data_IF_716322513665
#
_entry.id   IF_716322513665
#
_cell.length_a   1.000
_cell.length_b   1.000
_cell.length_c   1.000
_cell.angle_alpha   90.00
_cell.angle_beta   90.00
_cell.angle_gamma   90.00
#
_symmetry.space_group_name_H-M   'P 1'
#
loop_
_entity.id
_entity.type
_entity.pdbx_description
1 polymer ?
#
# COMPACT_ATOMS: atom_id res chain seq x y z
N UNK A 1 -7.39 25.60 49.43
CA UNK A 1 -7.33 27.31 48.53
C UNK A 1 -7.45 26.31 46.61
N UNK A 2 -8.58 26.62 46.21
CA UNK A 2 -8.57 25.71 44.67
C UNK A 2 -7.82 26.87 44.00
N UNK A 3 -6.91 26.86 43.22
CA UNK A 3 -6.52 27.87 41.95
C UNK A 3 -7.74 27.92 40.97
N UNK A 4 -7.79 28.74 41.06
CA UNK A 4 -9.05 29.34 39.65
C UNK A 4 -7.60 30.13 38.63
N UNK A 5 -8.05 29.58 37.25
CA UNK A 5 -7.54 29.97 36.52
C UNK A 5 -9.28 30.60 35.43
N UNK A 6 -8.64 31.57 34.83
CA UNK A 6 -9.55 32.53 34.14
C UNK A 6 -8.93 32.36 32.35
N UNK A 7 -9.85 32.39 31.88
CA UNK A 7 -9.66 31.89 29.88
C UNK A 7 -10.77 32.94 29.28
N UNK A 8 -10.94 33.83 29.14
CA UNK A 8 -12.02 34.73 28.61
C UNK A 8 -12.96 35.03 29.87
N UNK A 9 -14.15 34.88 29.63
CA UNK A 9 -15.14 34.53 30.79
C UNK A 9 -15.52 34.05 31.44
N UNK A 10 -14.57 32.51 31.50
CA UNK A 10 -14.59 31.21 31.72
C UNK A 10 -14.18 31.42 33.18
N UNK A 11 -14.42 30.46 34.23
CA UNK A 11 -13.43 29.92 35.10
C UNK A 11 -13.34 28.51 35.94
N UNK A 12 -12.30 28.43 35.32
CA UNK A 12 -11.86 26.70 35.61
C UNK A 12 -11.24 26.51 36.76
N UNK A 13 -11.66 25.68 37.62
CA UNK A 13 -10.84 24.97 38.57
C UNK A 13 -9.73 24.47 37.85
N UNK A 14 -8.41 24.32 38.55
CA UNK A 14 -7.01 23.87 38.13
C UNK A 14 -6.75 22.35 38.20
N UNK A 15 -7.80 21.90 39.06
CA UNK A 15 -8.15 20.34 39.30
C UNK A 15 -8.82 20.12 38.36
N UNK A 16 -9.87 21.06 37.24
CA UNK A 16 -10.67 20.06 36.36
C UNK A 16 -9.61 20.32 35.24
N UNK A 17 -8.84 21.45 35.29
CA UNK A 17 -8.35 21.34 33.91
C UNK A 17 -7.14 20.41 33.85
N UNK A 18 -6.46 19.78 35.08
CA UNK A 18 -5.62 18.68 35.06
C UNK A 18 -6.41 17.74 34.42
N UNK A 19 -7.59 17.46 35.31
CA UNK A 19 -8.32 16.48 34.93
C UNK A 19 -8.91 15.88 33.46
N UNK A 20 -9.23 16.86 32.46
CA UNK A 20 -9.60 17.44 31.22
C UNK A 20 -8.60 17.00 30.42
N UNK A 21 -7.10 17.30 30.83
CA UNK A 21 -5.46 17.49 30.05
C UNK A 21 -5.25 15.76 30.25
N UNK A 22 -5.22 15.21 31.27
CA UNK A 22 -5.11 13.58 31.46
C UNK A 22 -6.04 13.26 30.88
N UNK A 23 -7.51 13.34 30.77
CA UNK A 23 -8.38 12.42 30.02
C UNK A 23 -7.84 12.24 28.45
N UNK A 24 -7.55 13.67 27.71
CA UNK A 24 -7.43 13.58 26.45
C UNK A 24 -5.78 12.29 26.12
N UNK A 25 -5.22 12.50 27.24
CA UNK A 25 -3.57 11.68 27.35
C UNK A 25 -3.88 10.75 27.13
N UNK A 26 -5.27 10.04 28.52
CA UNK A 26 -5.24 8.66 28.67
C UNK A 26 -6.14 8.25 26.95
N UNK A 27 -7.27 8.92 26.76
CA UNK A 27 -7.76 8.80 25.11
C UNK A 27 -6.54 8.42 24.17
N UNK A 28 -5.60 9.39 24.08
CA UNK A 28 -4.63 9.33 22.86
C UNK A 28 -4.07 8.01 22.59
N UNK A 29 -3.65 7.82 24.16
CA UNK A 29 -3.08 6.79 24.37
C UNK A 29 -3.69 5.48 24.11
N UNK A 30 -4.95 5.35 24.30
CA UNK A 30 -5.98 4.53 23.83
C UNK A 30 -6.30 4.06 22.28
N UNK A 31 -6.33 5.46 21.99
CA UNK A 31 -6.43 5.33 20.33
C UNK A 31 -5.41 5.16 19.12
N UNK A 32 -4.14 5.29 20.01
CA UNK A 32 -2.71 4.80 19.59
C UNK A 32 -2.96 3.44 19.50
N UNK A 33 -3.34 2.60 20.72
CA UNK A 33 -2.94 1.17 20.87
C UNK A 33 -4.41 0.17 20.26
N UNK A 34 -5.15 1.42 19.85
CA UNK A 34 -6.21 0.71 18.88
C UNK A 34 -5.78 0.57 17.32
N UNK A 35 -5.30 1.49 16.77
CA UNK A 35 -4.85 2.34 15.75
C UNK A 35 -3.56 1.34 15.45
N UNK A 36 -2.88 0.80 16.43
CA UNK A 36 -1.43 -0.28 16.35
C UNK A 36 -1.95 -1.65 16.81
N UNK A 37 -3.13 -2.19 17.45
CA UNK A 37 -3.49 -3.53 17.52
C UNK A 37 -4.13 -3.96 16.51
N UNK A 38 -5.08 -3.22 15.05
CA UNK A 38 -6.14 -3.23 14.57
C UNK A 38 -4.90 -3.68 13.03
N UNK A 39 -3.69 -3.10 12.96
CA UNK A 39 -2.69 -3.34 11.94
C UNK A 39 -2.05 -4.73 12.12
N UNK A 40 -2.48 -5.31 13.57
CA UNK A 40 -2.02 -6.57 13.40
C UNK A 40 -2.51 -8.14 13.73
N UNK A 41 -3.72 -7.57 13.65
CA UNK A 41 -5.04 -8.52 13.51
C UNK A 41 -5.41 -9.16 12.42
N UNK A 42 -4.75 -8.20 11.09
CA UNK A 42 -5.52 -8.36 9.64
C UNK A 42 -4.19 -9.31 9.34
N UNK A 43 -2.94 -8.95 9.73
CA UNK A 43 -1.89 -10.25 9.37
C UNK A 43 -1.77 -11.93 10.27
N UNK A 44 -2.59 -11.64 10.68
CA UNK A 44 -2.85 -13.45 11.07
C UNK A 44 -3.86 -14.18 10.46
N UNK A 45 -5.10 -13.43 10.09
CA UNK A 45 -6.11 -14.11 9.51
C UNK A 45 -6.08 -15.44 8.37
N UNK A 46 -4.86 -14.25 7.59
CA UNK A 46 -4.81 -15.06 6.09
C UNK A 46 -3.96 -16.03 5.98
N UNK A 47 -3.17 -16.74 6.83
CA UNK A 47 -2.61 -17.77 6.98
C UNK A 47 -3.57 -19.27 7.08
N UNK A 48 -4.85 -19.16 7.45
CA UNK A 48 -4.90 -20.59 7.89
C UNK A 48 -6.70 -20.28 6.92
N UNK A 49 -6.19 -20.47 5.82
CA UNK A 49 -7.81 -21.15 5.07
C UNK A 49 -6.85 -21.65 3.49
N UNK A 50 -6.64 -22.81 4.10
CA UNK A 50 -6.34 -24.23 2.92
C UNK A 50 -5.77 -25.15 3.53
N UNK A 51 -6.77 -25.58 3.92
CA UNK A 51 -6.68 -26.73 4.52
C UNK A 51 -7.95 -27.82 4.74
N UNK A 52 -8.13 -28.75 3.55
CA UNK A 52 -9.38 -29.99 3.19
C UNK A 52 -10.51 -29.31 2.67
N UNK A 53 -10.29 -29.80 1.12
CA UNK A 53 -11.03 -31.26 1.02
C UNK A 53 -10.76 -31.24 -0.55
N UNK A 54 -9.66 -32.49 -0.73
CA UNK A 54 -9.81 -33.62 -1.85
C UNK A 54 -9.87 -34.79 -2.08
N UNK A 55 -10.83 -35.48 -1.53
CA UNK A 55 -10.99 -36.57 -2.21
C UNK A 55 -11.32 -36.52 -3.59
N UNK A 56 -11.14 -37.60 -4.17
CA UNK A 56 -10.26 -39.13 -4.56
C UNK A 56 -10.24 -39.18 -5.73
N UNK A 57 -8.86 -39.71 -6.77
CA UNK A 57 -9.22 -40.16 -7.81
C UNK A 57 -7.93 -40.20 -8.55
N UNK A 58 -6.99 -41.17 -8.05
CA UNK A 58 -5.70 -42.39 -8.37
C UNK A 58 -5.86 -41.90 -10.05
N UNK A 59 -4.24 -41.90 -9.88
CA UNK A 59 -3.67 -42.87 -10.95
C UNK A 59 -1.90 -42.50 -11.00
N UNK A 60 -1.27 -43.30 -10.20
CA UNK A 60 -0.23 -44.27 -10.57
C UNK A 60 1.23 -42.96 -11.41
N UNK A 61 2.28 -43.22 -11.07
CA UNK A 61 3.91 -43.87 -9.78
C UNK A 61 5.14 -42.93 -10.08
N UNK A 62 5.82 -42.93 -8.91
CA UNK A 62 7.56 -42.55 -8.97
C UNK A 62 8.09 -41.89 -10.39
N UNK A 63 9.44 -41.28 -9.74
CA UNK A 63 10.24 -41.03 -8.00
C UNK A 63 10.79 -39.95 -8.42
N UNK A 64 11.05 -39.50 -7.33
CA UNK A 64 12.46 -38.66 -7.30
C UNK A 64 12.23 -36.81 -6.67
N UNK A 65 12.21 -36.58 -5.28
CA UNK A 65 12.69 -35.56 -5.02
C UNK A 65 13.89 -34.67 -5.38
N UNK A 66 13.65 -33.19 -5.12
CA UNK A 66 14.24 -33.03 -3.94
C UNK A 66 12.84 -31.84 -3.05
N UNK A 67 13.75 -31.45 -1.68
CA UNK A 67 13.09 -31.29 -0.97
C UNK A 67 13.61 -29.62 -1.23
N UNK A 68 12.15 -28.44 -1.02
CA UNK A 68 12.02 -27.53 -0.85
C UNK A 68 13.50 -26.97 -0.44
N UNK A 69 14.45 -26.38 -1.06
CA UNK A 69 15.48 -25.88 -0.13
C UNK A 69 15.27 -24.16 -0.60
N UNK A 70 15.00 -23.48 0.38
CA UNK A 70 14.93 -22.21 0.43
C UNK A 70 16.46 -21.92 -0.01
N UNK A 71 16.52 -21.70 -1.23
CA UNK A 71 17.57 -20.77 -1.88
C UNK A 71 17.66 -19.37 -1.27
N UNK A 72 17.93 -18.89 -0.54
CA UNK A 72 18.64 -17.16 -0.46
C UNK A 72 19.45 -17.42 -1.80
N UNK A 73 19.03 -17.19 -2.94
CA UNK A 73 19.49 -16.59 -4.34
C UNK A 73 19.92 -15.17 -3.79
N UNK A 74 21.31 -15.03 -3.48
CA UNK A 74 21.75 -13.95 -3.75
C UNK A 74 21.08 -13.51 -4.84
N UNK A 75 20.37 -12.35 -4.32
CA UNK A 75 19.65 -11.75 -5.66
C UNK A 75 20.58 -11.04 -6.49
N UNK A 76 20.75 -11.64 -7.93
CA UNK A 76 21.47 -10.62 -8.74
C UNK A 76 20.43 -9.38 -9.09
N UNK A 77 21.46 -8.19 -8.67
CA UNK A 77 21.23 -7.14 -8.39
C UNK A 77 20.30 -5.99 -9.93
N UNK A 78 20.08 -7.06 -10.64
CA UNK A 78 19.46 -6.23 -12.36
C UNK A 78 18.37 -5.65 -12.24
N UNK A 79 17.21 -5.63 -10.98
CA UNK A 79 15.83 -5.54 -11.57
C UNK A 79 15.66 -4.59 -9.87
N UNK A 80 14.56 -3.47 -10.13
CA UNK A 80 14.10 -2.87 -9.17
C UNK A 80 13.17 -3.22 -8.88
N UNK A 81 12.89 -3.91 -8.09
CA UNK A 81 11.40 -4.30 -7.14
C UNK A 81 10.48 -3.94 -6.69
N UNK A 82 9.07 -3.29 -7.29
CA UNK A 82 8.14 -2.32 -6.96
C UNK A 82 7.33 -2.77 -6.22
N UNK A 83 6.73 -2.45 -5.25
CA UNK A 83 5.84 -2.73 -4.19
C UNK A 83 4.93 -1.75 -3.28
N UNK A 84 3.55 -1.44 -3.34
CA UNK A 84 2.51 -0.38 -3.00
C UNK A 84 2.09 -0.67 -1.62
N UNK A 85 2.18 -0.33 -0.30
CA UNK A 85 1.88 -0.08 0.81
C UNK A 85 0.51 0.95 0.81
N UNK A 86 -0.66 -0.13 1.20
CA UNK A 86 -1.61 1.24 0.85
C UNK A 86 -2.08 1.94 2.06
N UNK A 87 -1.95 1.06 3.42
CA UNK A 87 -1.93 1.97 4.70
C UNK A 87 -0.86 3.30 4.64
N UNK A 88 0.44 3.54 4.17
CA UNK A 88 0.98 4.46 3.92
C UNK A 88 0.90 5.46 2.46
N UNK A 89 0.09 4.65 1.37
CA UNK A 89 -0.23 5.18 0.32
C UNK A 89 1.14 5.68 -0.64
N UNK A 90 1.96 4.62 -0.09
CA UNK A 90 2.97 4.75 -0.65
C UNK A 90 3.75 3.54 -1.83
N UNK A 91 4.27 3.68 -2.88
CA UNK A 91 5.33 3.10 -3.90
C UNK A 91 6.80 2.48 -2.83
N UNK A 92 6.98 1.89 -2.72
CA UNK A 92 8.59 1.05 -2.22
C UNK A 92 9.06 0.32 -2.87
N UNK A 93 10.45 0.42 -2.84
CA UNK A 93 11.04 -0.96 -3.05
C UNK A 93 10.86 -1.97 -2.34
N UNK A 94 10.66 -3.08 -3.15
CA UNK A 94 10.41 -3.97 -2.39
C UNK A 94 10.99 -4.69 -1.32
N UNK A 95 12.59 -4.86 -1.63
CA UNK A 95 13.87 -5.52 -1.18
C UNK A 95 14.14 -4.36 -0.37
N UNK A 96 14.49 -3.32 -0.33
CA UNK A 96 14.94 -1.84 0.50
C UNK A 96 13.31 -1.65 1.58
N UNK A 97 12.92 -1.66 0.88
CA UNK A 97 11.52 -0.95 1.76
C UNK A 97 11.75 0.25 2.02
N UNK A 98 12.59 0.85 0.90
CA UNK A 98 12.43 2.57 0.57
C UNK A 98 11.68 2.78 0.14
N UNK A 99 10.92 4.24 0.68
CA UNK A 99 9.90 4.85 -0.01
C UNK A 99 10.62 5.39 -0.99
N UNK A 100 9.64 5.23 -2.17
CA UNK A 100 9.95 5.63 -3.29
C UNK A 100 9.18 7.03 -3.65
N UNK A 101 8.07 7.28 -3.81
CA UNK A 101 6.91 7.70 -3.84
C UNK A 101 5.80 7.84 -2.28
N UNK A 102 5.13 8.88 -2.75
CA UNK A 102 4.18 8.83 -1.62
C UNK A 102 3.10 9.97 -1.62
N UNK A 103 1.61 9.33 -1.59
CA UNK A 103 0.61 9.91 -2.00
C UNK A 103 -0.41 10.22 -1.05
N UNK A 104 -1.08 11.52 -1.15
CA UNK A 104 -2.10 11.62 -0.03
C UNK A 104 -3.26 10.40 0.32
N UNK A 105 -3.51 10.45 1.37
CA UNK A 105 -4.34 9.59 1.76
C UNK A 105 -5.77 9.85 1.16
N UNK A 106 -6.86 8.64 1.22
CA UNK A 106 -7.88 9.08 0.32
C UNK A 106 -8.00 10.01 -0.91
N UNK A 107 -6.67 10.06 -1.76
CA UNK A 107 -6.80 11.07 -3.19
C UNK A 107 -6.80 9.47 -4.14
N UNK A 108 -7.49 10.54 -5.55
CA UNK A 108 -7.73 9.41 -6.62
C UNK A 108 -5.92 8.85 -7.50
N UNK A 109 -4.86 9.63 -6.53
CA UNK A 109 -3.37 8.82 -6.79
C UNK A 109 -3.02 7.35 -6.36
N UNK A 110 -3.66 7.77 -4.40
CA UNK A 110 -3.70 6.14 -3.82
C UNK A 110 -4.35 5.56 -4.06
N UNK A 111 -5.53 5.86 -4.88
CA UNK A 111 -6.57 4.40 -4.93
C UNK A 111 -6.20 4.30 -6.72
N UNK A 112 -5.68 4.69 -7.75
CA UNK A 112 -5.61 4.58 -8.83
C UNK A 112 -3.74 3.73 -8.50
N UNK A 113 -3.05 3.96 -7.26
CA UNK A 113 -1.66 2.85 -7.44
C UNK A 113 -2.27 1.64 -6.66
N UNK A 114 -3.38 1.74 -5.69
CA UNK A 114 -3.73 0.57 -5.06
C UNK A 114 -4.55 -0.29 -6.14
N UNK A 115 -5.03 0.32 -7.12
CA UNK A 115 -5.83 -0.65 -7.98
C UNK A 115 -4.90 -1.34 -8.97
N UNK A 116 -4.02 -0.37 -9.40
CA UNK A 116 -3.44 -0.98 -10.49
C UNK A 116 -1.88 -2.19 -9.90
N UNK A 117 -1.48 -2.00 -8.50
CA UNK A 117 -0.49 -2.72 -7.78
C UNK A 117 -1.57 -4.26 -7.10
N UNK A 118 -2.89 -4.21 -7.46
CA UNK A 118 -3.55 -5.65 -7.02
C UNK A 118 -3.33 -6.18 -8.70
N UNK A 119 -3.26 -5.46 -9.83
CA UNK A 119 -3.23 -6.32 -10.85
C UNK A 119 -2.13 -6.17 -11.60
N UNK A 120 -1.21 -6.03 -10.75
CA UNK A 120 0.25 -5.95 -11.87
C UNK A 120 0.54 -6.88 -12.79
N UNK A 121 1.51 -5.87 -14.01
CA UNK A 121 1.79 -6.89 -15.17
C UNK A 121 0.41 -7.30 -16.51
N UNK A 122 -0.54 -6.61 -15.92
CA UNK A 122 -1.99 -6.83 -16.75
C UNK A 122 -2.17 -5.85 -17.44
N UNK A 123 -2.77 -5.95 -18.63
CA UNK A 123 -3.33 -4.76 -19.41
C UNK A 123 -4.25 -4.15 -19.33
N UNK A 124 -4.66 -3.14 -18.26
CA UNK A 124 -6.19 -2.88 -18.46
C UNK A 124 -6.68 -1.53 -19.24
N UNK A 125 -8.25 -1.47 -19.11
CA UNK A 125 -8.33 -0.73 -19.97
C UNK A 125 -8.67 0.85 -19.33
N UNK A 126 -7.93 2.02 -19.80
CA UNK A 126 -8.39 3.48 -19.11
C UNK A 126 -9.46 3.82 -18.89
N UNK A 127 -10.51 3.73 -19.40
CA UNK A 127 -11.69 3.31 -18.35
C UNK A 127 -12.51 3.24 -17.97
N UNK A 128 -12.36 1.77 -17.85
CA UNK A 128 -12.41 0.66 -16.58
C UNK A 128 -11.79 0.88 -15.73
N UNK A 129 -10.26 1.29 -15.28
CA UNK A 129 -9.37 2.17 -14.11
C UNK A 129 -9.76 3.12 -13.80
N UNK A 130 -10.58 4.14 -14.67
CA UNK A 130 -10.93 5.52 -13.99
C UNK A 130 -12.35 5.30 -13.43
N UNK A 131 -13.06 4.11 -13.99
CA UNK A 131 -14.76 3.98 -13.09
C UNK A 131 -14.10 3.06 -11.53
N UNK A 132 -13.02 2.40 -11.41
CA UNK A 132 -12.31 1.74 -9.87
C UNK A 132 -11.73 3.25 -9.33
N UNK A 133 -11.69 3.99 -10.00
CA UNK A 133 -10.87 5.11 -9.34
C UNK A 133 -12.02 5.74 -8.77
N UNK A 134 -12.80 6.46 -9.78
CA UNK A 134 -13.77 7.45 -9.43
C UNK A 134 -14.88 7.32 -10.08
N UNK A 135 -15.62 5.89 -9.27
CA UNK A 135 -16.85 5.85 -10.07
C UNK A 135 -17.94 6.75 -10.15
N UNK A 136 -17.66 8.53 -9.76
CA UNK A 136 -19.12 9.15 -9.35
C UNK A 136 -18.61 9.64 -10.72
N UNK A 137 -17.42 10.05 -11.48
CA UNK A 137 -17.16 10.54 -12.59
C UNK A 137 -15.78 10.07 -13.32
N UNK A 138 -16.23 9.04 -14.05
CA UNK A 138 -14.95 8.40 -14.40
C UNK A 138 -14.48 9.12 -15.58
N UNK A 139 -15.03 9.51 -16.42
CA UNK A 139 -14.89 10.53 -17.65
C UNK A 139 -13.98 11.40 -17.17
N UNK A 140 -14.09 12.03 -16.04
CA UNK A 140 -13.17 13.17 -15.41
C UNK A 140 -11.59 12.66 -14.96
N UNK A 141 -11.62 11.57 -14.97
CA UNK A 141 -10.07 10.99 -14.51
C UNK A 141 -9.45 10.47 -15.47
N UNK A 142 -8.47 11.63 -16.09
CA UNK A 142 -7.67 10.87 -17.21
C UNK A 142 -6.20 10.28 -17.02
N UNK A 143 -6.55 9.32 -16.76
CA UNK A 143 -5.62 7.89 -16.20
C UNK A 143 -3.62 8.48 -16.91
N UNK A 144 -3.67 8.80 -17.84
CA UNK A 144 -2.32 9.44 -18.10
C UNK A 144 -1.89 11.22 -17.82
N UNK A 145 -2.57 11.63 -17.60
CA UNK A 145 -2.54 12.67 -16.41
C UNK A 145 -2.38 12.42 -15.38
N UNK A 146 -2.71 11.66 -15.08
CA UNK A 146 -2.90 11.20 -13.53
C UNK A 146 -1.22 10.62 -13.18
N UNK A 147 -1.60 9.43 -14.13
CA UNK A 147 0.12 8.83 -14.55
C UNK A 147 1.33 10.06 -14.17
N UNK A 148 1.55 10.86 -15.49
CA UNK A 148 2.42 12.23 -15.41
C UNK A 148 2.70 12.72 -14.05
N UNK A 149 1.17 13.27 -13.29
CA UNK A 149 1.08 14.05 -11.65
C UNK A 149 1.39 12.87 -10.77
N UNK A 150 2.06 11.54 -11.11
CA UNK A 150 2.53 10.86 -9.92
C UNK A 150 3.52 11.56 -10.03
N UNK A 151 4.09 11.65 -8.62
CA UNK A 151 5.40 11.99 -7.87
C UNK A 151 6.83 11.23 -7.49
N UNK A 152 6.88 11.00 -8.98
CA UNK A 152 7.75 9.84 -9.38
C UNK A 152 8.88 10.39 -10.65
N UNK A 153 10.32 9.51 -10.22
CA UNK A 153 10.86 10.19 -11.30
C UNK A 153 10.51 9.71 -12.73
N UNK A 154 10.72 10.86 -13.67
CA UNK A 154 10.70 10.45 -15.50
C UNK A 154 10.68 8.94 -15.71
N UNK A 155 11.94 8.53 -15.36
CA UNK A 155 12.80 7.52 -15.93
C UNK A 155 12.24 6.13 -15.24
N UNK A 156 11.97 6.10 -13.92
CA UNK A 156 11.04 5.12 -13.82
C UNK A 156 9.39 5.50 -13.72
N UNK A 157 9.22 6.31 -13.94
CA UNK A 157 7.41 6.32 -14.58
C UNK A 157 7.57 5.65 -15.77
N UNK A 158 8.34 5.99 -16.68
CA UNK A 158 8.30 5.50 -18.31
C UNK A 158 8.54 3.99 -17.89
N UNK A 159 9.42 3.26 -16.89
CA UNK A 159 9.27 2.18 -17.47
C UNK A 159 8.61 1.21 -16.74
N UNK A 160 7.74 1.70 -15.58
CA UNK A 160 6.61 1.26 -14.17
C UNK A 160 5.48 1.60 -15.33
N UNK A 161 5.36 2.33 -16.04
CA UNK A 161 3.73 2.47 -16.88
C UNK A 161 4.27 2.04 -18.73
N UNK A 162 3.29 0.87 -18.88
CA UNK A 162 3.61 0.58 -20.35
C UNK A 162 2.42 1.07 -20.72
N UNK A 163 2.10 2.31 -21.84
CA UNK A 163 1.05 2.54 -22.64
C UNK A 163 0.67 1.62 -23.67
N UNK A 164 -0.29 1.08 -24.03
CA UNK A 164 -0.43 0.72 -25.31
C UNK A 164 -1.52 1.39 -25.76
N UNK A 165 -0.97 1.77 -27.29
CA UNK A 165 -2.31 2.39 -28.40
C UNK A 165 -2.76 3.71 -27.33
N UNK A 166 -3.87 4.10 -27.37
CA UNK A 166 -4.72 4.94 -26.97
C UNK A 166 -5.15 5.03 -25.63
N UNK A 167 -5.42 3.89 -25.55
CA UNK A 167 -6.63 3.35 -24.35
C UNK A 167 -6.26 2.72 -23.21
N UNK A 168 -4.56 2.13 -23.53
CA UNK A 168 -4.47 1.01 -22.16
C UNK A 168 -3.41 0.99 -21.60
N UNK A 169 -3.37 0.78 -20.47
CA UNK A 169 -2.08 0.73 -19.51
C UNK A 169 -1.78 -0.57 -18.72
N UNK A 170 -0.35 -0.90 -18.87
CA UNK A 170 -0.25 -2.03 -17.74
C UNK A 170 0.94 -0.96 -16.76
N UNK A 171 0.68 -1.58 -15.52
CA UNK A 171 1.86 -1.48 -14.44
C UNK A 171 3.00 -2.36 -14.29
N UNK A 172 4.28 -2.13 -14.53
CA UNK A 172 4.99 -3.23 -14.39
C UNK A 172 5.56 -2.87 -13.19
N UNK A 173 6.15 -4.24 -12.28
CA UNK A 173 6.89 -3.90 -11.12
C UNK A 173 8.05 -4.53 -11.08
N UNK A 174 8.66 -4.85 -11.88
CA UNK A 174 9.75 -5.37 -12.13
C UNK A 174 10.78 -4.64 -12.96
N UNK A 175 11.81 -3.56 -12.42
CA UNK A 175 12.45 -2.67 -13.51
C UNK A 175 13.83 -2.98 -13.70
N UNK A 176 14.08 -3.18 -14.88
CA UNK A 176 15.57 -3.17 -15.39
C UNK A 176 16.62 -1.59 -14.34
N UNK A 177 17.66 -1.84 -13.67
CA UNK A 177 18.39 -1.23 -13.43
C UNK A 177 19.36 -1.02 -14.60
N UNK A 178 19.74 0.06 -15.25
CA UNK A 178 20.60 0.50 -16.11
C UNK A 178 22.21 -0.28 -15.16
N UNK A 179 23.12 -0.71 -16.10
CA UNK A 179 24.02 -1.26 -15.64
C UNK A 179 25.31 -0.43 -15.07
N UNK A 180 25.45 1.12 -15.57
CA UNK A 180 26.33 2.24 -15.59
C UNK A 180 26.17 2.79 -14.13
N UNK A 181 25.75 1.88 -13.09
CA UNK A 181 25.12 2.41 -11.87
C UNK A 181 26.09 1.69 -11.39
N UNK A 182 26.77 0.86 -11.60
CA UNK A 182 27.57 -0.39 -10.11
C UNK A 182 28.74 0.38 -9.69
#
# INVERSE_FOLDING_TARGET
MNEVITLGEYRFSKDLLIAIIIFFLVITIVLAKFYYSDSNVLFRENNKSNQSRGDEGDMEILPNQPSLQVQNEKSNNDYLKLAFCPNECAVINAETQEVIAKFHAGSQNCRLMTYLFRHPNKTHDEYDIAFKVNPTKPESFYIRKAICNLKLDKDLRSKMFTIHGAKKVTLNTLIPIPADVA
#
